data_IF_518840208757
#
_entry.id   IF_518840208757
#
_cell.length_a   1.000
_cell.length_b   1.000
_cell.length_c   1.000
_cell.angle_alpha   90.00
_cell.angle_beta   90.00
_cell.angle_gamma   90.00
#
_symmetry.space_group_name_H-M   'P 1'
#
loop_
_entity.id
_entity.type
_entity.pdbx_description
1 polymer ?
#
# COMPACT_ATOMS: atom_id res chain seq x y z
N UNK A 1 33.91 34.32 26.46
CA UNK A 1 33.67 33.09 25.73
C UNK A 1 33.07 33.25 25.06
N UNK A 2 33.78 33.39 23.05
CA UNK A 2 33.14 33.96 22.23
C UNK A 2 32.66 33.96 21.18
N UNK A 3 31.97 34.06 20.51
CA UNK A 3 30.82 33.98 19.43
C UNK A 3 31.48 33.59 18.24
N UNK A 4 32.68 33.77 17.79
CA UNK A 4 33.01 32.81 16.96
C UNK A 4 33.17 31.29 17.22
N UNK A 5 33.16 30.94 18.12
CA UNK A 5 33.48 29.11 18.61
C UNK A 5 32.44 28.76 18.04
N UNK A 6 30.88 29.52 17.96
CA UNK A 6 29.57 28.89 18.02
C UNK A 6 29.34 28.91 16.59
N UNK A 7 30.12 29.81 15.84
CA UNK A 7 29.75 29.37 14.35
C UNK A 7 30.28 28.98 13.45
N UNK A 8 31.75 28.61 14.37
CA UNK A 8 32.46 27.68 12.97
C UNK A 8 32.12 25.89 13.68
N UNK A 9 30.77 25.02 14.78
CA UNK A 9 30.55 24.87 15.00
C UNK A 9 29.18 24.54 14.06
N UNK A 10 28.48 25.33 13.88
CA UNK A 10 27.61 25.46 13.15
C UNK A 10 27.81 24.83 11.43
N UNK A 11 28.71 24.87 10.97
CA UNK A 11 28.97 24.72 9.62
C UNK A 11 29.55 23.23 9.21
N UNK A 12 29.79 22.56 10.44
CA UNK A 12 30.41 21.04 10.12
C UNK A 12 28.91 20.35 10.01
N UNK A 13 28.22 20.58 10.33
CA UNK A 13 26.49 19.79 10.90
C UNK A 13 25.73 20.04 9.10
N UNK A 14 26.70 19.92 8.06
CA UNK A 14 26.18 20.12 6.34
C UNK A 14 26.88 18.37 5.95
N UNK A 15 27.22 18.16 6.58
CA UNK A 15 28.34 17.30 5.44
C UNK A 15 28.10 15.58 5.60
N UNK A 16 27.08 15.16 6.63
CA UNK A 16 26.55 13.92 6.26
C UNK A 16 26.17 13.44 5.02
N UNK A 17 26.63 13.02 4.09
CA UNK A 17 26.00 13.02 3.00
C UNK A 17 24.40 12.27 2.68
N UNK A 18 23.64 13.08 2.21
CA UNK A 18 22.54 11.89 1.95
C UNK A 18 22.51 11.35 0.36
N UNK A 19 23.54 10.00 0.95
CA UNK A 19 23.35 9.10 -0.79
C UNK A 19 21.85 9.06 -0.85
N UNK A 20 21.65 9.38 -2.37
CA UNK A 20 20.09 9.19 -2.71
C UNK A 20 20.10 7.44 -2.86
N UNK A 21 19.54 6.99 -1.55
CA UNK A 21 19.18 5.15 -1.60
C UNK A 21 18.29 5.27 -2.96
N UNK A 22 19.14 5.11 -4.13
CA UNK A 22 18.48 4.30 -5.60
C UNK A 22 17.64 3.44 -4.94
N UNK A 23 16.03 3.23 -4.88
CA UNK A 23 14.92 2.25 -4.42
C UNK A 23 15.14 1.51 -6.24
N UNK A 24 16.63 0.90 -6.62
CA UNK A 24 16.48 0.00 -7.58
C UNK A 24 15.40 -1.20 -7.48
N UNK A 25 14.29 -0.51 -7.06
CA UNK A 25 13.02 -2.36 -8.04
C UNK A 25 13.70 -1.98 -9.34
N UNK A 26 13.83 -3.37 -9.19
CA UNK A 26 13.68 -4.40 -10.58
C UNK A 26 12.23 -4.41 -10.85
N UNK A 27 11.43 -4.11 -11.50
CA UNK A 27 10.41 -4.39 -11.79
C UNK A 27 10.26 -5.45 -12.82
N UNK A 28 10.60 -6.81 -12.36
CA UNK A 28 10.41 -8.11 -13.07
C UNK A 28 9.13 -7.75 -14.00
N UNK A 29 8.67 -7.17 -15.16
CA UNK A 29 7.72 -7.00 -16.07
C UNK A 29 7.01 -8.35 -16.31
N UNK A 30 6.40 -9.12 -15.08
CA UNK A 30 5.21 -9.80 -14.94
C UNK A 30 4.07 -8.99 -14.98
N UNK A 31 3.36 -9.46 -15.89
CA UNK A 31 2.13 -8.16 -16.70
C UNK A 31 1.37 -8.31 -15.52
N UNK A 32 1.17 -6.70 -14.73
CA UNK A 32 0.47 -6.60 -13.04
C UNK A 32 -1.01 -6.62 -14.04
N UNK A 33 -1.47 -7.89 -13.65
CA UNK A 33 -3.10 -7.46 -13.87
C UNK A 33 -4.06 -7.65 -12.58
N UNK A 34 -4.71 -6.26 -12.51
CA UNK A 34 -4.88 -5.90 -11.50
C UNK A 34 -6.97 -6.51 -11.92
N UNK A 35 -6.89 -6.32 -13.17
CA UNK A 35 -8.46 -6.48 -13.77
C UNK A 35 -9.14 -7.20 -12.69
N UNK A 36 -10.61 -7.42 -12.55
CA UNK A 36 -11.69 -8.33 -12.22
C UNK A 36 -11.92 -9.19 -12.67
N UNK A 37 -11.83 -9.01 -14.15
CA UNK A 37 -12.04 -9.70 -15.33
C UNK A 37 -11.18 -11.47 -14.36
N UNK A 38 -10.19 -11.34 -14.05
CA UNK A 38 -9.34 -12.83 -13.91
C UNK A 38 -9.90 -13.36 -12.18
N UNK A 39 -10.32 -12.27 -11.62
CA UNK A 39 -10.69 -12.83 -10.07
C UNK A 39 -11.51 -14.23 -9.88
N UNK A 40 -11.10 -15.07 -9.45
CA UNK A 40 -12.13 -16.57 -9.41
C UNK A 40 -13.06 -16.45 -8.31
N UNK A 41 -13.13 -15.30 -7.54
CA UNK A 41 -14.19 -14.94 -5.93
C UNK A 41 -15.03 -13.85 -6.25
N UNK A 42 -15.08 -13.79 -7.87
CA UNK A 42 -15.92 -12.35 -7.95
C UNK A 42 -17.16 -12.73 -7.47
N UNK A 43 -17.90 -13.69 -7.69
CA UNK A 43 -19.15 -13.93 -7.50
C UNK A 43 -19.63 -13.60 -5.84
N UNK A 44 -18.58 -14.46 -5.40
CA UNK A 44 -18.48 -14.64 -3.69
C UNK A 44 -18.26 -13.09 -3.27
N UNK A 45 -17.73 -12.41 -3.98
CA UNK A 45 -17.31 -10.54 -3.32
C UNK A 45 -18.41 -9.98 -3.47
N UNK A 46 -19.55 -9.96 -4.81
CA UNK A 46 -20.55 -9.29 -4.91
C UNK A 46 -21.74 -10.23 -3.73
N UNK A 47 -21.70 -11.37 -3.60
CA UNK A 47 -22.60 -11.89 -2.54
C UNK A 47 -22.29 -11.22 -1.39
N UNK A 48 -21.26 -10.94 -0.91
CA UNK A 48 -20.25 -10.43 0.54
C UNK A 48 -21.21 -9.18 0.33
N UNK A 49 -21.08 -8.52 -0.15
CA UNK A 49 -21.34 -6.64 -0.80
C UNK A 49 -23.05 -6.29 -0.20
N UNK A 50 -23.44 -7.73 -0.51
CA UNK A 50 -25.05 -7.92 0.23
C UNK A 50 -25.33 -7.68 1.47
N UNK A 51 -24.06 -8.06 2.26
CA UNK A 51 -24.75 -8.45 3.83
C UNK A 51 -23.72 -7.36 4.67
N UNK A 52 -24.43 -6.07 5.52
CA UNK A 52 -23.96 -5.09 6.19
C UNK A 52 -24.45 -5.28 7.59
N UNK A 53 -24.94 -6.26 8.30
CA UNK A 53 -25.46 -6.40 9.37
C UNK A 53 -25.01 -7.58 10.07
N UNK A 54 -24.18 -8.64 10.06
CA UNK A 54 -23.49 -9.62 10.44
C UNK A 54 -22.16 -8.97 11.03
N UNK A 55 -22.04 -9.88 11.80
CA UNK A 55 -20.52 -9.49 12.73
C UNK A 55 -19.56 -10.34 11.97
N UNK A 56 -18.57 -9.40 11.77
CA UNK A 56 -17.62 -9.88 10.88
C UNK A 56 -16.43 -10.91 11.69
N UNK A 57 -15.95 -12.14 11.40
CA UNK A 57 -15.05 -12.39 12.69
C UNK A 57 -13.79 -11.60 12.14
N UNK A 58 -13.11 -11.54 13.67
CA UNK A 58 -11.54 -11.26 13.37
C UNK A 58 -11.09 -11.81 12.32
N UNK A 59 -9.87 -10.91 11.49
CA UNK A 59 -9.31 -11.49 10.26
C UNK A 59 -7.63 -10.79 11.02
N UNK A 60 -7.24 -12.44 10.34
CA UNK A 60 -5.71 -12.51 10.94
C UNK A 60 -4.65 -12.38 9.65
N UNK A 61 -3.49 -12.13 9.79
CA UNK A 61 -2.81 -12.30 8.33
C UNK A 61 -1.43 -11.47 9.12
N UNK A 62 0.00 -12.22 8.23
CA UNK A 62 1.29 -11.81 8.81
C UNK A 62 1.67 -10.76 7.58
N UNK A 63 1.43 -11.24 6.56
CA UNK A 63 2.22 -10.39 5.23
C UNK A 63 1.32 -9.35 4.18
N UNK A 64 0.10 -8.75 5.56
CA UNK A 64 -0.82 -7.47 4.56
C UNK A 64 -2.22 -7.52 5.20
N UNK A 65 -2.96 -6.09 5.18
CA UNK A 65 -4.58 -6.71 5.92
C UNK A 65 -4.80 -5.44 4.79
N UNK A 66 -5.86 -5.53 4.92
CA UNK A 66 -6.51 -4.22 4.15
C UNK A 66 -8.01 -3.99 4.56
N UNK A 67 -8.49 -2.80 5.10
CA UNK A 67 -9.55 -2.80 6.05
C UNK A 67 -9.96 -1.39 5.50
N UNK A 68 -10.94 -0.73 6.38
CA UNK A 68 -11.55 0.61 6.31
C UNK A 68 -11.93 0.79 5.03
N UNK A 69 -12.41 0.07 4.55
CA UNK A 69 -12.96 0.21 2.85
C UNK A 69 -14.70 0.48 3.09
N UNK A 70 -14.60 0.51 1.66
CA UNK A 70 -16.46 0.95 1.61
C UNK A 70 -17.13 -0.23 0.84
N UNK A 71 -15.95 -2.03 0.28
CA UNK A 71 -16.64 -2.49 -0.09
C UNK A 71 -15.66 -3.81 -0.52
N UNK A 72 -16.08 -5.43 -0.94
CA UNK A 72 -15.04 -5.98 -0.64
C UNK A 72 -14.59 -6.31 -1.84
N UNK A 73 -14.85 -5.29 -3.29
CA UNK A 73 -14.21 -5.65 -4.37
C UNK A 73 -13.01 -4.65 -4.15
N UNK A 74 -12.88 -3.81 -3.41
CA UNK A 74 -11.87 -2.65 -2.58
C UNK A 74 -10.97 -3.32 -2.03
N UNK A 75 -11.47 -4.29 -1.08
CA UNK A 75 -10.38 -5.13 -0.53
C UNK A 75 -9.71 -6.13 -0.92
N UNK A 76 -10.35 -6.90 -2.16
CA UNK A 76 -9.69 -7.67 -3.41
C UNK A 76 -8.80 -7.08 -3.98
N UNK A 77 -8.84 -5.89 -4.61
CA UNK A 77 -7.91 -5.15 -5.58
C UNK A 77 -6.83 -4.67 -4.61
N UNK A 78 -6.49 -4.15 -3.44
CA UNK A 78 -5.65 -4.24 -3.00
C UNK A 78 -4.53 -5.44 -2.20
N UNK A 79 -5.30 -6.37 -1.98
CA UNK A 79 -5.02 -7.59 -1.45
C UNK A 79 -4.54 -8.33 -2.81
N UNK A 80 -5.05 -7.85 -4.46
CA UNK A 80 -4.16 -8.54 -5.71
C UNK A 80 -3.02 -8.33 -5.54
N UNK A 81 -2.98 -6.58 -5.32
CA UNK A 81 -1.41 -5.82 -5.28
C UNK A 81 -0.73 -6.18 -4.53
N UNK A 82 -0.93 -6.70 -3.28
CA UNK A 82 0.01 -7.23 -1.98
C UNK A 82 0.85 -8.25 -2.72
N UNK A 83 -0.47 -9.15 -3.02
CA UNK A 83 -0.49 -10.71 -3.60
C UNK A 83 0.73 -10.48 -5.02
N UNK A 84 1.03 -9.52 -5.82
CA UNK A 84 2.01 -9.75 -6.87
C UNK A 84 3.10 -8.65 -6.47
N UNK A 85 3.29 -8.48 -5.34
CA UNK A 85 4.57 -8.27 -4.80
C UNK A 85 4.64 -6.73 -4.46
N UNK A 86 3.67 -6.52 -4.52
CA UNK A 86 3.33 -4.59 -4.49
C UNK A 86 3.63 -4.52 -2.83
N UNK A 87 3.84 -3.54 -2.36
CA UNK A 87 4.24 -2.45 -1.49
C UNK A 87 2.06 -2.06 -0.64
N UNK A 88 2.23 -1.85 0.69
CA UNK A 88 1.13 -0.96 1.19
C UNK A 88 1.03 0.10 0.52
N UNK A 89 1.91 1.04 -0.12
CA UNK A 89 1.55 1.93 -0.77
C UNK A 89 0.31 2.06 -2.68
N UNK A 90 1.13 0.84 -3.24
CA UNK A 90 0.33 0.42 -4.63
C UNK A 90 -0.86 -0.77 -3.82
N UNK A 91 -0.76 -0.85 -2.81
CA UNK A 91 -2.45 -1.66 -2.07
C UNK A 91 -3.03 -0.40 -2.04
N UNK A 92 -2.75 0.60 -1.28
CA UNK A 92 -3.51 1.65 -0.73
C UNK A 92 -4.18 2.48 -2.48
N UNK A 93 -3.01 2.17 -2.99
CA UNK A 93 -3.79 3.13 -4.51
C UNK A 93 -4.95 2.35 -5.00
N UNK A 94 -4.38 1.09 -5.25
CA UNK A 94 -5.76 -0.13 -6.22
C UNK A 94 -6.64 0.15 -5.01
N UNK A 95 -6.49 0.11 -4.01
CA UNK A 95 -7.71 -0.06 -3.40
C UNK A 95 -8.94 1.28 -2.99
N UNK A 96 -8.40 2.68 -3.46
CA UNK A 96 -9.23 3.66 -3.75
C UNK A 96 -9.14 3.58 -5.07
N UNK A 97 -8.68 3.79 -6.02
CA UNK A 97 -9.28 3.34 -7.13
C UNK A 97 -10.39 2.49 -7.17
N UNK A 98 -10.28 1.52 -6.98
CA UNK A 98 -11.66 0.57 -7.14
C UNK A 98 -12.44 1.30 -6.24
N UNK A 99 -12.71 2.13 -5.11
CA UNK A 99 -13.57 2.11 -4.31
C UNK A 99 -14.47 3.68 -5.01
N UNK A 100 -13.76 4.58 -5.68
CA UNK A 100 -14.08 5.59 -6.32
C UNK A 100 -14.89 5.05 -7.87
N UNK A 101 -14.57 3.42 -8.00
CA UNK A 101 -15.36 3.13 -9.47
C UNK A 101 -16.40 2.57 -9.02
N UNK A 102 -16.57 1.82 -7.46
CA UNK A 102 -17.58 1.10 -7.22
C UNK A 102 -19.27 1.72 -7.06
#
# INVERSE_FOLDING_TARGET
MNERTVVSLCLAVWLVGTAPVAFAGAADEATVDLSPANWSDREALEELNAFFETDKPLAEGENGVISGTTGPAAVRAGLEALRQGGTAADAVIATALTQISL
#
